data_IF_381744380269
#
_entry.id   IF_381744380269
#
_cell.length_a   1.000
_cell.length_b   1.000
_cell.length_c   1.000
_cell.angle_alpha   90.00
_cell.angle_beta   90.00
_cell.angle_gamma   90.00
#
_symmetry.space_group_name_H-M   'P 1'
#
loop_
_entity.id
_entity.type
_entity.pdbx_description
1 polymer ?
#
# COMPACT_ATOMS: atom_id res chain seq x y z
N UNK A 1 36.23 -27.85 30.74
CA UNK A 1 35.67 -27.14 29.35
C UNK A 1 35.44 -25.66 30.18
N UNK A 2 35.47 -24.77 29.84
CA UNK A 2 35.54 -23.32 29.79
C UNK A 2 34.22 -22.67 29.75
N UNK A 3 33.29 -22.98 30.76
CA UNK A 3 32.07 -22.73 30.80
C UNK A 3 31.67 -21.17 30.04
N UNK A 4 32.86 -20.05 30.41
CA UNK A 4 32.44 -18.72 30.38
C UNK A 4 32.45 -18.60 28.62
N UNK A 5 33.32 -19.17 27.52
CA UNK A 5 33.50 -19.28 26.50
C UNK A 5 32.52 -19.38 25.44
N UNK A 6 31.42 -20.34 26.20
CA UNK A 6 29.65 -20.26 26.15
C UNK A 6 28.95 -19.41 25.82
N UNK A 7 28.88 -18.76 27.16
CA UNK A 7 28.13 -17.30 27.82
C UNK A 7 28.33 -16.04 26.65
N UNK A 8 29.71 -15.93 25.94
CA UNK A 8 29.89 -15.02 25.32
C UNK A 8 30.18 -15.24 23.77
N UNK A 9 29.31 -16.91 23.80
CA UNK A 9 29.14 -17.20 22.36
C UNK A 9 27.14 -16.84 22.13
N UNK A 10 26.50 -17.05 23.33
CA UNK A 10 25.34 -16.71 23.63
C UNK A 10 25.41 -15.21 23.72
N UNK A 11 25.98 -14.21 24.11
CA UNK A 11 26.28 -12.99 24.24
C UNK A 11 26.11 -12.33 23.13
N UNK A 12 27.26 -12.65 22.15
CA UNK A 12 27.36 -12.30 20.76
C UNK A 12 26.39 -12.41 19.50
N UNK A 13 25.75 -13.98 20.23
CA UNK A 13 24.57 -14.23 19.20
C UNK A 13 23.31 -13.64 19.68
N UNK A 14 23.24 -12.99 20.42
CA UNK A 14 21.82 -11.76 20.74
C UNK A 14 22.52 -10.45 20.54
N UNK A 15 23.37 -10.14 20.03
CA UNK A 15 24.48 -8.49 19.96
C UNK A 15 24.04 -9.18 18.52
N UNK A 16 24.61 -10.09 17.69
CA UNK A 16 25.15 -10.42 16.24
C UNK A 16 23.61 -11.02 15.47
N UNK A 17 23.18 -11.77 16.56
CA UNK A 17 22.39 -12.35 15.64
C UNK A 17 21.06 -11.57 15.93
N UNK A 18 21.01 -10.61 14.68
CA UNK A 18 19.47 -9.97 14.34
C UNK A 18 18.33 -10.45 15.23
N UNK A 19 18.08 -9.18 15.48
CA UNK A 19 16.56 -9.81 16.73
C UNK A 19 15.57 -9.99 15.33
N UNK A 20 15.32 -10.67 14.71
CA UNK A 20 14.44 -10.96 13.78
C UNK A 20 13.15 -10.75 14.51
N UNK A 21 12.49 -9.53 14.05
CA UNK A 21 11.78 -8.95 14.48
C UNK A 21 10.23 -9.85 14.06
N UNK A 22 9.81 -10.56 15.11
CA UNK A 22 8.46 -11.38 14.76
C UNK A 22 7.50 -10.53 14.24
N UNK A 23 7.60 -10.30 12.54
CA UNK A 23 6.41 -8.59 12.55
C UNK A 23 6.61 -7.94 11.48
N UNK A 24 6.06 -6.88 10.99
CA UNK A 24 6.68 -6.09 10.31
C UNK A 24 6.45 -4.77 11.51
N UNK A 25 7.19 -3.67 11.15
CA UNK A 25 6.93 -2.55 12.33
C UNK A 25 5.54 -1.85 12.66
N UNK A 26 5.79 -1.93 13.95
CA UNK A 26 4.32 -1.29 14.46
C UNK A 26 3.64 -0.55 14.21
N UNK A 27 4.19 0.17 13.73
CA UNK A 27 3.68 2.00 12.85
C UNK A 27 2.98 0.94 11.60
N UNK A 28 3.69 0.27 10.99
CA UNK A 28 3.39 -0.29 9.77
C UNK A 28 1.88 -1.24 10.15
N UNK A 29 1.79 -1.87 11.17
CA UNK A 29 0.62 -2.63 11.67
C UNK A 29 0.06 -1.68 11.86
N UNK A 30 -0.24 -0.99 12.67
CA UNK A 30 -0.77 0.14 12.92
C UNK A 30 -2.03 0.87 11.84
N UNK A 31 -0.77 1.10 10.85
CA UNK A 31 -1.57 1.64 9.21
C UNK A 31 -2.09 0.83 8.99
N UNK A 32 -1.97 -0.41 8.84
CA UNK A 32 -2.89 -1.91 8.32
C UNK A 32 -3.91 -2.05 9.10
N UNK A 33 -4.36 -1.90 10.43
CA UNK A 33 -5.32 -1.54 11.26
C UNK A 33 -5.98 -0.67 10.65
N UNK A 34 -5.78 0.78 10.51
CA UNK A 34 -6.26 1.50 10.18
C UNK A 34 -7.00 1.83 8.65
N UNK A 35 -6.62 1.40 7.38
CA UNK A 35 -7.10 0.69 6.75
C UNK A 35 -7.71 -0.55 6.63
N UNK A 36 -8.00 -1.28 7.74
CA UNK A 36 -9.02 -2.37 7.52
C UNK A 36 -10.26 -2.41 7.10
N UNK A 37 -10.88 -0.97 7.81
CA UNK A 37 -12.50 -0.97 7.71
C UNK A 37 -13.13 -0.82 6.46
N UNK A 38 -11.81 0.16 5.46
CA UNK A 38 -11.75 0.59 3.93
C UNK A 38 -12.10 -0.36 3.16
N UNK A 39 -11.41 -1.85 3.43
CA UNK A 39 -11.04 -3.06 2.35
C UNK A 39 -11.60 -3.95 3.02
N UNK A 40 -12.82 -4.16 3.22
CA UNK A 40 -14.13 -5.32 3.42
C UNK A 40 -14.67 -5.99 2.30
N UNK A 41 -14.34 -7.24 2.81
CA UNK A 41 -14.80 -7.99 1.30
C UNK A 41 -16.30 -8.18 1.40
N UNK A 42 -17.00 -8.24 0.17
CA UNK A 42 -18.63 -8.19 0.42
C UNK A 42 -19.06 -9.48 1.44
N UNK A 43 -18.21 -10.92 1.53
CA UNK A 43 -18.88 -11.57 1.93
C UNK A 43 -19.01 -11.65 3.48
N UNK A 44 -18.90 -10.42 4.29
CA UNK A 44 -18.35 -10.49 5.59
C UNK A 44 -17.29 -10.70 6.07
N UNK A 45 -16.34 -11.53 5.35
CA UNK A 45 -14.77 -11.67 5.29
C UNK A 45 -14.24 -10.71 5.05
N UNK A 46 -13.80 -10.09 5.76
CA UNK A 46 -12.89 -8.44 5.98
C UNK A 46 -11.59 -8.98 5.82
N UNK A 47 -10.27 -8.62 5.44
CA UNK A 47 -9.36 -8.87 5.28
C UNK A 47 -8.65 -9.52 6.52
N UNK A 48 -8.30 -10.71 6.59
CA UNK A 48 -7.65 -11.84 7.89
C UNK A 48 -6.84 -11.29 8.48
N UNK A 49 -6.75 -10.00 8.49
CA UNK A 49 -5.70 -9.21 9.61
C UNK A 49 -6.12 -9.24 10.84
N UNK A 50 -4.93 -9.82 11.56
CA UNK A 50 -5.22 -10.34 12.99
C UNK A 50 -4.34 -10.13 14.02
N UNK A 51 -3.99 -10.89 14.59
CA UNK A 51 -2.98 -11.10 15.45
C UNK A 51 -1.66 -11.79 14.86
N UNK A 52 -0.53 -10.80 15.51
CA UNK A 52 0.52 -12.02 14.95
C UNK A 52 1.72 -10.64 13.94
N UNK A 53 2.45 -11.57 12.91
CA UNK A 53 3.40 -11.08 12.00
C UNK A 53 2.44 -10.38 10.91
N UNK A 54 2.75 -8.83 10.53
CA UNK A 54 1.48 -9.18 9.58
C UNK A 54 2.11 -9.55 8.22
N UNK A 55 3.58 -9.90 8.00
CA UNK A 55 4.19 -9.96 6.90
C UNK A 55 3.52 -11.61 6.65
N UNK A 56 2.67 -11.95 7.60
CA UNK A 56 2.41 -13.52 6.99
C UNK A 56 0.58 -13.41 7.31
N UNK A 57 0.18 -12.01 6.96
CA UNK A 57 -1.19 -11.95 6.60
C UNK A 57 -0.81 -12.35 5.05
N UNK A 58 -2.38 -12.50 4.82
CA UNK A 58 -2.83 -12.53 3.42
C UNK A 58 -2.78 -11.02 2.34
N UNK A 59 -2.08 -11.12 1.39
CA UNK A 59 -2.11 -9.48 0.65
C UNK A 59 -0.70 -8.83 1.23
N UNK A 60 -0.39 -9.06 2.55
CA UNK A 60 0.78 -8.64 3.04
C UNK A 60 2.02 -8.69 2.19
N UNK A 61 3.23 -8.39 1.35
CA UNK A 61 4.37 -9.07 1.39
C UNK A 61 5.52 -8.19 1.84
N UNK A 62 6.26 -8.34 2.68
CA UNK A 62 7.48 -7.51 3.02
C UNK A 62 8.81 -8.38 3.21
N UNK A 63 9.77 -7.02 2.84
CA UNK A 63 11.22 -7.45 2.89
C UNK A 63 11.91 -8.51 3.75
N UNK A 64 12.35 -9.87 3.32
CA UNK A 64 13.26 -10.24 4.26
C UNK A 64 14.51 -10.06 4.71
N UNK A 65 15.00 -9.23 4.28
CA UNK A 65 16.12 -8.27 5.33
C UNK A 65 15.65 -7.10 6.19
N UNK A 66 14.34 -6.56 5.59
CA UNK A 66 13.97 -5.61 6.81
C UNK A 66 12.63 -5.59 8.07
N UNK A 67 12.22 -6.53 7.05
CA UNK A 67 10.74 -7.03 7.74
C UNK A 67 9.55 -5.79 7.34
N UNK A 68 10.04 -4.80 6.69
CA UNK A 68 9.04 -3.35 6.52
C UNK A 68 8.21 -4.00 5.16
N UNK A 69 7.20 -3.80 5.28
CA UNK A 69 5.76 -3.86 3.86
C UNK A 69 6.34 -3.44 2.76
N UNK A 70 6.50 -4.07 1.41
CA UNK A 70 6.81 -3.71 0.32
C UNK A 70 5.73 -4.26 -0.71
N UNK A 71 5.03 -5.04 -0.24
CA UNK A 71 3.81 -5.13 -1.12
C UNK A 71 2.61 -5.10 -0.77
N UNK A 72 1.41 -4.05 -0.83
CA UNK A 72 0.24 -4.16 -0.43
C UNK A 72 -1.38 -4.63 -1.75
N UNK A 73 -1.77 -5.38 -1.50
CA UNK A 73 -2.88 -5.86 -2.64
C UNK A 73 -4.07 -5.69 -1.27
N UNK A 74 -4.85 -4.81 -2.14
CA UNK A 74 -6.30 -4.20 -1.16
C UNK A 74 -7.39 -4.16 -2.76
N UNK A 75 -7.31 -5.42 -3.24
CA UNK A 75 -8.35 -5.24 -4.64
C UNK A 75 -9.55 -6.17 -4.08
N UNK A 76 -10.99 -5.54 -4.78
CA UNK A 76 -11.86 -6.69 -4.58
C UNK A 76 -12.26 -6.37 -3.14
N UNK A 77 -12.38 -5.31 -2.71
CA UNK A 77 -12.84 -4.78 -1.11
C UNK A 77 -13.56 -4.25 -1.08
N UNK A 78 -14.79 -4.64 -1.99
CA UNK A 78 -15.88 -3.56 -1.83
C UNK A 78 -17.35 -4.15 -1.46
N UNK A 79 -17.63 -4.33 -0.08
CA UNK A 79 -18.97 -4.24 0.86
C UNK A 79 -19.95 -3.59 0.10
N UNK A 80 -20.53 -3.91 -0.82
CA UNK A 80 -21.69 -3.67 -2.21
C UNK A 80 -22.84 -3.27 -0.55
N UNK A 81 -23.37 -3.53 0.86
CA UNK A 81 -24.20 -3.61 0.75
C UNK A 81 -24.50 -2.20 1.87
N UNK A 82 -23.43 -1.79 2.02
CA UNK A 82 -23.35 -0.31 2.92
C UNK A 82 -22.82 1.16 2.22
N UNK A 83 -22.21 0.81 1.34
CA UNK A 83 -21.97 2.13 0.70
C UNK A 83 -23.02 2.67 -1.11
N UNK A 84 -23.65 3.68 -0.99
CA UNK A 84 -23.90 4.24 -2.39
C UNK A 84 -23.42 3.49 -3.66
N UNK A 85 -23.78 2.68 -3.76
CA UNK A 85 -22.46 1.84 -5.42
C UNK A 85 -22.37 2.61 -6.58
N UNK A 86 -23.83 4.00 -6.31
CA UNK A 86 -23.65 5.35 -7.37
C UNK A 86 -22.52 5.95 -7.01
N UNK A 87 -22.12 6.08 -5.91
CA UNK A 87 -21.28 7.54 -5.65
C UNK A 87 -20.15 7.35 -5.45
N UNK A 88 -19.24 6.09 -5.27
CA UNK A 88 -18.07 5.97 -5.14
C UNK A 88 -17.37 6.47 -3.67
N UNK A 89 -16.23 6.05 -3.07
CA UNK A 89 -15.48 7.34 -2.09
C UNK A 89 -14.08 7.90 -2.79
N UNK A 90 -13.48 8.64 -1.68
CA UNK A 90 -12.55 9.26 -1.55
C UNK A 90 -11.52 8.03 -0.31
N UNK A 91 -10.38 8.21 -1.22
CA UNK A 91 -9.07 7.51 -0.35
C UNK A 91 -8.36 8.57 0.03
N UNK A 92 -8.31 8.56 1.30
CA UNK A 92 -6.72 9.45 2.22
C UNK A 92 -5.56 8.37 2.02
N UNK A 93 -5.08 9.51 1.03
CA UNK A 93 -3.53 8.32 0.45
C UNK A 93 -2.75 8.41 1.25
N UNK A 94 -3.18 9.53 2.70
CA UNK A 94 -1.49 9.70 3.70
C UNK A 94 -1.94 8.51 4.62
N UNK A 95 -2.91 7.66 4.46
CA UNK A 95 -2.92 6.15 5.21
C UNK A 95 -1.78 5.26 5.12
N UNK A 96 -1.14 5.68 3.84
CA UNK A 96 0.09 4.81 3.12
C UNK A 96 1.67 5.10 3.72
N UNK A 97 1.64 6.35 3.92
CA UNK A 97 2.75 6.95 4.47
C UNK A 97 3.59 6.49 5.54
N UNK A 98 2.98 5.62 6.05
CA UNK A 98 4.26 4.25 7.31
C UNK A 98 4.99 3.62 6.67
N UNK A 99 4.10 3.14 5.50
CA UNK A 99 4.98 2.32 4.26
C UNK A 99 6.20 2.91 3.97
N UNK A 100 7.09 3.25 4.46
CA UNK A 100 8.86 4.00 3.48
C UNK A 100 9.01 2.94 2.78
N UNK A 101 8.95 1.47 2.31
CA UNK A 101 9.71 0.72 1.48
C UNK A 101 8.29 -0.15 1.04
N UNK A 102 7.31 0.40 0.99
CA UNK A 102 6.16 -0.09 -0.37
C UNK A 102 6.78 0.47 -1.67
N UNK A 103 6.77 -1.01 -2.49
CA UNK A 103 7.22 -0.86 -3.75
C UNK A 103 6.13 -1.28 -4.81
N UNK A 104 4.85 -1.99 -4.32
CA UNK A 104 3.60 -2.47 -5.40
C UNK A 104 2.67 -1.65 -3.87
N UNK A 105 1.32 -1.41 -4.83
CA UNK A 105 0.50 -0.90 -4.60
C UNK A 105 -0.75 -1.21 -4.85
N UNK A 106 -1.75 -2.27 -4.74
CA UNK A 106 -2.92 -3.17 -6.15
C UNK A 106 -4.04 -2.56 -4.93
N UNK A 107 -4.72 -1.10 -5.70
CA UNK A 107 -6.17 -0.75 -5.29
C UNK A 107 -7.16 -0.89 -6.24
N UNK A 108 -7.21 -1.93 -7.03
CA UNK A 108 -8.14 -2.47 -8.11
C UNK A 108 -9.81 -2.52 -7.42
N UNK A 109 -10.88 -2.36 -8.25
CA UNK A 109 -12.29 -2.78 -7.88
C UNK A 109 -12.64 -2.22 -6.67
N UNK A 110 -12.05 -1.21 -6.32
CA UNK A 110 -12.34 -0.48 -5.22
C UNK A 110 -13.21 0.24 -5.40
N UNK A 111 -14.07 1.12 -6.19
CA UNK A 111 -15.48 1.94 -6.60
C UNK A 111 -14.33 3.34 -5.92
N UNK A 112 -13.28 3.67 -5.96
CA UNK A 112 -12.24 4.98 -5.55
C UNK A 112 -12.40 5.69 -7.06
N UNK A 113 -12.93 7.29 -6.52
CA UNK A 113 -13.37 8.25 -7.17
C UNK A 113 -12.22 9.32 -6.85
N UNK A 114 -11.21 9.27 -6.07
CA UNK A 114 -10.08 10.11 -5.85
C UNK A 114 -9.39 10.50 -4.81
N UNK A 115 -8.91 11.13 -4.49
CA UNK A 115 -7.93 11.54 -3.05
C UNK A 115 -8.85 12.87 -2.76
N UNK A 116 -8.76 12.04 -1.01
CA UNK A 116 -8.70 13.07 0.12
C UNK A 116 -7.17 13.18 0.81
N UNK A 117 -6.55 14.35 0.20
CA UNK A 117 -4.83 14.82 0.84
C UNK A 117 -5.45 16.00 1.86
N UNK A 118 -5.80 15.56 3.18
CA UNK A 118 -5.35 16.26 4.71
C UNK A 118 -4.16 16.83 5.20
N UNK A 119 -3.06 16.60 4.76
CA UNK A 119 -1.58 16.87 4.95
C UNK A 119 -0.63 17.47 3.98
N UNK A 120 -0.98 17.70 2.88
CA UNK A 120 -0.54 18.60 1.79
C UNK A 120 0.26 17.71 0.66
N UNK A 121 0.37 17.41 -0.60
CA UNK A 121 0.53 16.74 -1.93
C UNK A 121 1.68 16.90 -1.56
N UNK A 122 2.65 17.41 -0.98
CA UNK A 122 4.39 17.46 -0.59
C UNK A 122 4.54 15.90 0.58
N UNK A 123 3.88 15.31 1.03
CA UNK A 123 4.09 14.33 1.64
C UNK A 123 4.00 13.05 1.25
N UNK A 124 3.53 12.73 0.18
CA UNK A 124 3.48 12.09 -0.73
C UNK A 124 4.76 11.57 -1.77
N UNK A 125 6.23 12.78 -1.51
CA UNK A 125 7.24 12.35 -2.19
C UNK A 125 7.88 11.46 -1.26
N UNK A 126 7.39 11.45 0.45
CA UNK A 126 8.01 9.81 1.12
C UNK A 126 7.46 8.61 0.57
N UNK A 127 6.65 8.21 0.00
CA UNK A 127 6.18 6.85 -0.98
C UNK A 127 7.21 6.89 -2.24
N UNK A 128 8.82 7.45 -2.03
CA UNK A 128 9.47 7.28 -2.87
C UNK A 128 9.91 6.30 -3.63
N UNK A 129 9.75 4.91 -3.01
CA UNK A 129 9.96 3.56 -3.17
C UNK A 129 8.75 3.31 -4.15
N UNK A 130 7.42 3.58 -4.25
CA UNK A 130 6.66 3.41 -5.40
C UNK A 130 6.67 2.93 -6.53
N UNK A 131 6.93 2.30 -6.74
CA UNK A 131 7.19 1.54 -8.37
C UNK A 131 6.24 1.37 -9.45
N UNK A 132 4.87 0.35 -8.85
CA UNK A 132 3.38 -0.01 -9.18
C UNK A 132 2.86 0.41 -8.07
N UNK A 133 1.62 0.81 -8.95
CA UNK A 133 0.31 1.84 -8.73
C UNK A 133 -0.67 1.50 -9.93
N UNK A 134 -1.66 0.18 -8.98
CA UNK A 134 -3.06 -0.10 -10.10
C UNK A 134 -4.18 0.02 -9.13
N UNK A 135 -4.70 0.90 -10.26
CA UNK A 135 -6.16 1.62 -9.99
C UNK A 135 -7.45 1.10 -10.63
N UNK A 136 -7.25 -0.25 -11.56
CA UNK A 136 -8.11 -0.44 -12.27
C UNK A 136 -9.26 -0.93 -11.74
N UNK A 137 -10.40 -0.72 -12.67
CA UNK A 137 -11.64 -1.01 -11.82
C UNK A 137 -12.27 0.44 -11.00
N UNK A 138 -11.89 1.34 -10.81
CA UNK A 138 -12.21 2.53 -10.58
C UNK A 138 -12.69 3.47 -10.83
N UNK A 139 -13.46 4.24 -10.01
CA UNK A 139 -14.14 5.13 -10.81
C UNK A 139 -13.69 6.72 -11.18
N UNK A 140 -12.29 6.87 -11.38
CA UNK A 140 -11.73 7.99 -11.63
C UNK A 140 -12.06 9.35 -12.35
N UNK A 141 -13.46 9.38 -13.07
CA UNK A 141 -13.89 10.24 -13.82
C UNK A 141 -13.92 11.50 -13.44
N UNK A 142 -13.72 11.82 -11.94
CA UNK A 142 -14.63 13.16 -11.48
C UNK A 142 -13.60 13.85 -10.94
N UNK A 143 -12.26 13.47 -11.43
CA UNK A 143 -11.03 14.18 -10.17
C UNK A 143 -9.90 14.45 -10.63
N UNK A 144 -9.34 15.15 -10.09
CA UNK A 144 -7.54 15.68 -10.15
C UNK A 144 -6.59 14.59 -9.83
N UNK A 145 -7.02 13.35 -10.08
CA UNK A 145 -5.78 12.43 -9.59
C UNK A 145 -4.90 12.03 -9.86
N UNK A 146 -4.76 12.97 -11.17
CA UNK A 146 -3.26 12.53 -12.13
C UNK A 146 -2.22 14.06 -11.27
N UNK A 147 -3.12 15.05 -11.26
CA UNK A 147 -2.11 16.15 -10.65
C UNK A 147 -1.72 15.63 -9.21
N UNK A 148 -1.74 14.58 -8.52
CA UNK A 148 -1.46 14.07 -7.17
C UNK A 148 -0.49 12.46 -8.02
N UNK A 149 -0.79 12.15 -8.99
CA UNK A 149 -0.22 11.07 -9.42
C UNK A 149 1.32 11.54 -10.23
N UNK A 150 1.90 12.70 -10.60
CA UNK A 150 2.67 13.79 -10.41
C UNK A 150 3.88 13.61 -9.59
N UNK A 151 3.43 13.29 -7.92
CA UNK A 151 4.21 13.34 -7.18
C UNK A 151 5.12 12.08 -6.63
N UNK A 152 4.77 10.70 -7.22
CA UNK A 152 5.43 9.68 -7.26
C UNK A 152 6.53 9.58 -7.63
N UNK A 153 7.77 10.05 -7.87
CA UNK A 153 8.66 10.23 -8.22
C UNK A 153 9.48 9.42 -8.79
N UNK A 154 9.28 8.16 -8.32
CA UNK A 154 9.70 6.60 -8.33
C UNK A 154 8.81 5.95 -9.38
N UNK A 155 7.34 6.06 -9.29
CA UNK A 155 6.84 5.19 -10.15
C UNK A 155 6.73 4.72 -11.59
N UNK A 156 6.86 3.97 -12.11
CA UNK A 156 7.52 3.16 -12.97
C UNK A 156 5.96 2.42 -14.07
N UNK A 157 5.37 1.85 -13.04
CA UNK A 157 4.39 1.53 -13.79
C UNK A 157 2.49 1.99 -13.35
N UNK A 158 1.82 2.43 -14.31
CA UNK A 158 0.62 2.52 -13.68
C UNK A 158 -0.94 2.23 -14.44
N UNK A 159 -1.07 1.54 -13.59
CA UNK A 159 -2.38 0.30 -14.33
C UNK A 159 -3.86 1.18 -13.74
N UNK A 160 -4.82 1.57 -15.49
CA UNK A 160 -5.92 2.20 -15.03
C UNK A 160 -7.41 2.10 -16.07
N UNK A 161 -6.92 0.45 -16.36
CA UNK A 161 -7.90 -0.25 -16.90
C UNK A 161 -9.49 0.36 -16.14
N UNK A 162 -10.34 0.34 -17.31
CA UNK A 162 -11.84 0.68 -16.49
C UNK A 162 -11.74 1.33 -15.17
N UNK A 163 -10.84 2.73 -15.39
CA UNK A 163 -10.95 4.02 -14.59
C UNK A 163 -12.37 5.07 -15.44
N UNK A 164 -13.12 5.05 -16.29
CA UNK A 164 -13.88 5.95 -16.63
C UNK A 164 -13.32 7.31 -16.98
N UNK A 165 -11.88 7.43 -17.08
CA UNK A 165 -11.30 8.51 -17.74
C UNK A 165 -11.56 9.01 -18.95
N UNK A 166 -11.99 9.96 -19.78
CA UNK A 166 -11.96 11.02 -20.76
C UNK A 166 -11.03 11.77 -21.08
N UNK A 167 -9.95 11.55 -22.17
CA UNK A 167 -9.23 12.78 -22.66
C UNK A 167 -7.73 11.80 -22.75
N UNK A 168 -6.89 13.39 -23.04
CA UNK A 168 -5.47 12.30 -23.15
C UNK A 168 -5.12 12.87 -21.32
N UNK A 169 -4.04 11.56 -21.38
CA UNK A 169 -3.33 11.63 -19.85
C UNK A 169 -2.01 12.12 -20.09
N UNK A 170 -2.00 13.69 -19.52
CA UNK A 170 -0.58 14.30 -19.45
C UNK A 170 -0.13 14.23 -18.27
N UNK A 171 1.32 13.19 -17.73
CA UNK A 171 1.78 12.96 -16.84
C UNK A 171 2.56 14.11 -16.60
N UNK A 172 2.61 14.90 -16.25
CA UNK A 172 3.65 16.04 -15.72
C UNK A 172 4.99 15.56 -15.03
N UNK A 173 5.32 14.61 -15.33
CA UNK A 173 6.17 13.70 -14.57
C UNK A 173 7.55 13.70 -15.50
N UNK A 174 9.14 13.64 -15.03
CA UNK A 174 10.49 13.89 -15.63
C UNK A 174 10.57 11.80 -16.23
N UNK A 175 9.58 11.28 -15.63
CA UNK A 175 9.27 9.65 -15.84
C UNK A 175 7.98 9.64 -15.72
N UNK A 176 7.77 9.36 -17.51
CA UNK A 176 6.62 9.18 -18.05
C UNK A 176 6.00 7.62 -17.56
N UNK A 177 5.48 7.09 -16.60
CA UNK A 177 5.31 5.68 -15.83
C UNK A 177 4.46 5.15 -17.39
N UNK A 178 4.92 3.88 -17.34
CA UNK A 178 3.98 3.40 -18.59
C UNK A 178 2.32 2.88 -18.23
N UNK A 179 1.55 4.15 -18.52
CA UNK A 179 0.40 3.72 -18.40
C UNK A 179 -0.21 2.88 -19.29
N UNK A 180 -0.73 1.43 -18.69
CA UNK A 180 -1.59 0.45 -19.69
C UNK A 180 -3.37 0.67 -19.45
N UNK A 181 -3.66 1.43 -20.47
CA UNK A 181 -4.88 1.57 -20.58
C UNK A 181 -5.74 0.31 -21.44
N UNK A 182 -6.86 -0.51 -21.08
CA UNK A 182 -7.63 -1.23 -21.87
C UNK A 182 -9.09 -0.61 -21.51
N UNK A 183 -9.63 -0.69 -22.53
CA UNK A 183 -11.24 -0.51 -22.66
C UNK A 183 -11.88 -2.09 -22.52
#
# INVERSE_FOLDING_TARGET
MEYWKLVWVFVLAFLFGGYQSEGCWEIEKAALFQLKPFFSRPNGEGISWGKGNCCRWDWVECSTSTGRVTRLFLEDSCDLEKKDIYLGWYLNISLFLPFEELKSLNLGGNNIVGFIDNQGIKKLSKLNKLEILDFSDNKLSGNNILSHLAQFTSLKTLFLKNCGLQGSIDILSKVTPKVSCSC
#
